data_IF_860072269141
#
_entry.id   IF_860072269141
#
_cell.length_a   1.000
_cell.length_b   1.000
_cell.length_c   1.000
_cell.angle_alpha   90.00
_cell.angle_beta   90.00
_cell.angle_gamma   90.00
#
_symmetry.space_group_name_H-M   'P 1'
#
loop_
_entity.id
_entity.type
_entity.pdbx_description
1 polymer ?
#
# COMPACT_ATOMS: atom_id res chain seq x y z
N UNK A 1 -23.81 -9.72 -33.77
CA UNK A 1 -24.32 -8.82 -33.36
C UNK A 1 -23.94 -7.61 -34.01
N UNK A 2 -24.27 -6.64 -34.65
CA UNK A 2 -23.22 -5.49 -34.99
C UNK A 2 -22.70 -4.83 -34.26
N UNK A 3 -21.35 -4.77 -34.01
CA UNK A 3 -20.67 -4.23 -33.14
C UNK A 3 -20.60 -2.43 -33.87
N UNK A 4 -20.30 -1.31 -32.94
CA UNK A 4 -20.82 -0.01 -33.03
C UNK A 4 -19.72 0.29 -34.53
N UNK A 5 -18.59 -0.32 -34.87
CA UNK A 5 -17.38 -0.59 -35.84
C UNK A 5 -18.08 -1.11 -37.03
N UNK A 6 -18.38 -2.06 -37.12
CA UNK A 6 -19.33 -3.51 -38.21
C UNK A 6 -20.90 -2.40 -38.43
N UNK A 7 -21.01 -1.94 -37.95
CA UNK A 7 -22.75 -0.87 -37.73
C UNK A 7 -22.16 0.21 -38.44
N UNK A 8 -21.18 0.85 -38.73
CA UNK A 8 -20.80 1.90 -39.44
C UNK A 8 -20.23 1.88 -40.52
N UNK A 9 -19.58 1.01 -41.17
CA UNK A 9 -18.98 0.21 -42.52
C UNK A 9 -20.58 -0.26 -42.72
N UNK A 10 -21.42 -0.85 -42.29
CA UNK A 10 -22.86 -1.46 -43.14
C UNK A 10 -23.71 -0.61 -43.47
N UNK A 11 -23.25 0.95 -42.68
CA UNK A 11 -23.65 2.67 -43.03
C UNK A 11 -23.12 2.98 -44.27
N UNK A 12 -22.06 2.58 -44.70
CA UNK A 12 -21.73 3.23 -45.55
C UNK A 12 -22.04 2.40 -46.62
N UNK A 13 -22.01 1.11 -46.91
CA UNK A 13 -22.41 0.43 -48.16
C UNK A 13 -24.23 0.54 -48.29
N UNK A 14 -24.56 1.13 -47.93
CA UNK A 14 -25.93 1.15 -47.74
C UNK A 14 -26.08 2.23 -48.25
N UNK A 15 -25.06 3.59 -48.54
CA UNK A 15 -25.69 4.67 -49.23
C UNK A 15 -26.20 4.97 -50.73
N UNK A 16 -25.79 3.96 -51.54
CA UNK A 16 -26.31 3.22 -52.75
C UNK A 16 -26.82 2.10 -53.35
N UNK A 17 -27.70 2.05 -53.91
CA UNK A 17 -28.62 0.77 -54.27
C UNK A 17 -29.06 0.47 -52.55
N UNK A 18 -29.75 0.71 -52.03
CA UNK A 18 -30.03 0.30 -50.42
C UNK A 18 -30.33 -0.81 -50.98
N UNK A 19 -31.71 -1.33 -50.80
CA UNK A 19 -32.27 -2.23 -50.88
C UNK A 19 -32.02 -3.87 -51.41
N UNK A 20 -31.00 -3.45 -52.50
CA UNK A 20 -30.38 -4.52 -53.29
C UNK A 20 -28.84 -4.68 -52.67
N UNK A 21 -28.36 -3.87 -52.25
CA UNK A 21 -27.09 -4.49 -51.53
C UNK A 21 -27.12 -4.54 -49.78
N UNK A 22 -28.64 -4.53 -49.16
CA UNK A 22 -28.91 -4.70 -47.61
C UNK A 22 -29.34 -6.21 -47.90
N UNK A 23 -30.16 -7.20 -48.80
CA UNK A 23 -30.19 -8.24 -49.37
C UNK A 23 -29.43 -8.72 -49.28
N UNK A 24 -28.25 -8.58 -50.42
CA UNK A 24 -26.85 -9.13 -50.50
C UNK A 24 -26.34 -9.16 -49.23
N UNK A 25 -26.30 -8.43 -48.40
CA UNK A 25 -25.31 -8.34 -47.44
C UNK A 25 -26.43 -9.68 -46.25
N UNK A 26 -27.30 -9.47 -46.49
CA UNK A 26 -28.30 -10.40 -45.31
C UNK A 26 -27.81 -12.17 -46.17
N UNK A 27 -28.01 -12.21 -47.42
CA UNK A 27 -28.01 -13.54 -47.89
C UNK A 27 -26.43 -14.00 -48.24
N UNK A 28 -25.80 -13.52 -47.62
CA UNK A 28 -23.81 -13.88 -47.36
C UNK A 28 -23.95 -15.14 -46.79
N UNK A 29 -23.19 -15.98 -46.71
CA UNK A 29 -22.95 -17.53 -45.94
C UNK A 29 -22.49 -17.06 -44.82
N UNK A 30 -22.72 -17.39 -43.53
CA UNK A 30 -22.22 -16.92 -42.10
C UNK A 30 -20.37 -17.25 -42.50
N UNK A 31 -19.42 -16.84 -42.37
CA UNK A 31 -17.74 -16.61 -42.40
C UNK A 31 -17.56 -16.16 -41.13
N UNK A 32 -17.58 -16.53 -39.82
CA UNK A 32 -17.26 -16.13 -38.38
C UNK A 32 -15.94 -15.24 -38.38
N UNK A 33 -15.85 -13.87 -38.09
CA UNK A 33 -14.34 -13.23 -38.05
C UNK A 33 -14.22 -12.06 -36.90
N UNK A 34 -13.04 -12.39 -36.68
CA UNK A 34 -12.73 -11.29 -35.70
C UNK A 34 -12.82 -9.67 -36.10
N UNK A 35 -12.45 -9.06 -35.43
CA UNK A 35 -12.66 -7.83 -35.48
C UNK A 35 -11.86 -7.33 -34.67
N UNK A 36 -10.95 -5.92 -35.11
CA UNK A 36 -10.38 -5.13 -33.56
C UNK A 36 -10.32 -4.85 -32.60
N UNK A 37 -12.08 -4.98 -31.81
CA UNK A 37 -12.53 -5.34 -31.06
C UNK A 37 -13.13 -5.96 -30.47
N UNK A 38 -13.97 -7.03 -31.29
CA UNK A 38 -14.88 -7.67 -31.15
C UNK A 38 -15.18 -9.10 -32.41
N UNK A 39 -15.93 -9.34 -32.19
CA UNK A 39 -16.47 -10.59 -33.73
C UNK A 39 -17.66 -10.18 -34.22
N UNK A 40 -17.72 -10.69 -35.82
CA UNK A 40 -18.95 -10.90 -36.05
C UNK A 40 -19.08 -12.25 -37.24
N UNK A 41 -20.63 -12.01 -37.68
CA UNK A 41 -21.00 -13.00 -38.50
C UNK A 41 -20.31 -13.55 -40.26
N UNK A 42 -19.98 -12.18 -40.40
CA UNK A 42 -19.39 -11.81 -41.75
C UNK A 42 -18.05 -10.81 -41.72
N UNK A 43 -16.61 -11.40 -42.77
CA UNK A 43 -15.70 -10.48 -42.57
C UNK A 43 -16.33 -8.69 -43.15
N UNK A 44 -15.44 -7.86 -42.54
CA UNK A 44 -15.26 -6.19 -42.33
C UNK A 44 -13.89 -6.14 -42.55
N UNK A 45 -13.90 -4.96 -43.79
CA UNK A 45 -12.71 -4.46 -43.78
C UNK A 45 -11.66 -4.42 -42.31
N UNK A 46 -12.23 -3.92 -40.88
CA UNK A 46 -11.92 -3.93 -39.77
C UNK A 46 -11.27 -5.54 -39.27
N UNK A 47 -11.06 -6.74 -40.27
CA UNK A 47 -11.36 -8.12 -39.71
C UNK A 47 -9.40 -7.96 -40.22
N UNK A 48 -8.50 -8.71 -39.45
CA UNK A 48 -7.28 -9.18 -38.82
C UNK A 48 -7.17 -10.05 -40.41
N UNK A 49 -6.28 -9.89 -41.05
CA UNK A 49 -5.60 -10.35 -42.28
C UNK A 49 -5.02 -11.82 -42.10
N UNK A 50 -4.45 -11.91 -41.02
CA UNK A 50 -3.94 -13.01 -40.12
C UNK A 50 -4.72 -13.80 -39.28
N UNK A 51 -6.18 -13.65 -38.90
CA UNK A 51 -7.18 -14.53 -38.17
C UNK A 51 -7.65 -15.55 -38.56
N UNK A 52 -7.31 -16.44 -37.52
CA UNK A 52 -7.74 -17.99 -37.77
C UNK A 52 -9.29 -18.37 -38.43
N UNK A 53 -9.36 -19.46 -38.80
CA UNK A 53 -10.46 -19.88 -39.92
C UNK A 53 -11.33 -20.61 -38.37
N UNK A 54 -12.54 -20.31 -38.22
CA UNK A 54 -13.57 -20.74 -37.61
C UNK A 54 -14.62 -21.84 -38.15
N UNK A 55 -14.88 -23.07 -38.15
CA UNK A 55 -15.71 -23.33 -38.60
C UNK A 55 -17.31 -23.17 -38.15
N UNK A 56 -17.96 -22.68 -37.20
CA UNK A 56 -18.33 -22.24 -36.97
C UNK A 56 -18.58 -20.59 -36.12
N UNK A 57 -19.67 -19.59 -36.13
CA UNK A 57 -20.31 -19.31 -34.66
C UNK A 57 -19.14 -18.99 -33.54
N UNK A 58 -19.92 -20.48 -32.87
CA UNK A 58 -19.54 -20.72 -31.60
C UNK A 58 -18.32 -21.13 -31.93
N UNK A 59 -17.25 -22.01 -32.36
CA UNK A 59 -16.29 -21.56 -32.09
C UNK A 59 -15.18 -20.66 -31.94
N UNK A 60 -15.96 -19.88 -32.85
CA UNK A 60 -15.53 -17.95 -32.20
C UNK A 60 -15.60 -17.54 -31.47
N UNK A 61 -16.60 -17.80 -30.87
CA UNK A 61 -17.13 -17.16 -29.46
C UNK A 61 -16.39 -18.05 -28.52
N UNK A 62 -16.11 -19.08 -28.36
CA UNK A 62 -15.62 -20.07 -27.65
C UNK A 62 -13.95 -19.56 -27.21
N UNK A 63 -13.44 -19.43 -28.93
CA UNK A 63 -11.92 -18.68 -28.83
C UNK A 63 -11.88 -16.76 -28.62
N UNK A 64 -13.04 -16.76 -28.57
CA UNK A 64 -13.00 -14.78 -28.17
C UNK A 64 -12.75 -14.65 -27.04
N UNK A 65 -14.24 -15.46 -26.12
CA UNK A 65 -14.52 -15.51 -24.98
C UNK A 65 -13.57 -15.64 -23.87
N UNK A 66 -12.72 -17.06 -24.61
CA UNK A 66 -11.56 -17.65 -23.28
C UNK A 66 -10.28 -16.83 -23.24
N UNK A 67 -9.79 -16.12 -24.32
CA UNK A 67 -9.15 -15.08 -23.96
C UNK A 67 -9.28 -14.07 -23.19
N UNK A 68 -10.30 -13.82 -24.06
CA UNK A 68 -10.98 -12.17 -23.03
C UNK A 68 -11.13 -12.91 -21.64
N UNK A 69 -11.80 -13.56 -21.10
CA UNK A 69 -12.00 -14.06 -19.86
C UNK A 69 -10.83 -13.96 -18.93
N UNK A 70 -9.98 -14.66 -19.55
CA UNK A 70 -8.63 -14.97 -18.99
C UNK A 70 -8.11 -13.49 -18.97
N UNK A 71 -7.79 -12.90 -20.02
CA UNK A 71 -7.28 -11.50 -19.43
C UNK A 71 -7.95 -10.49 -18.99
N UNK A 72 -9.11 -10.52 -18.82
CA UNK A 72 -10.61 -9.81 -17.81
C UNK A 72 -10.48 -10.42 -16.09
N UNK A 73 -9.75 -11.35 -16.15
CA UNK A 73 -9.97 -12.22 -14.97
C UNK A 73 -8.73 -11.86 -14.19
N UNK A 74 -7.20 -11.77 -15.21
CA UNK A 74 -5.98 -11.76 -14.60
C UNK A 74 -6.03 -10.00 -14.42
N UNK A 75 -6.27 -8.97 -15.09
CA UNK A 75 -7.04 -7.53 -14.86
C UNK A 75 -7.55 -7.21 -13.69
N UNK A 76 -8.38 -8.31 -12.81
CA UNK A 76 -8.86 -8.20 -12.38
C UNK A 76 -8.46 -8.15 -11.27
N UNK A 77 -7.40 -9.02 -10.59
CA UNK A 77 -6.82 -9.89 -10.14
C UNK A 77 -5.50 -9.02 -9.40
N UNK A 78 -4.65 -8.43 -10.88
CA UNK A 78 -3.90 -7.31 -11.03
C UNK A 78 -4.80 -5.82 -9.90
N UNK A 79 -5.95 -5.29 -10.28
CA UNK A 79 -6.18 -4.21 -9.65
C UNK A 79 -6.68 -4.56 -8.51
N UNK A 80 -7.07 -5.49 -7.92
CA UNK A 80 -7.09 -5.93 -6.39
C UNK A 80 -5.60 -5.97 -5.52
N UNK A 81 -4.66 -6.29 -6.35
CA UNK A 81 -3.24 -6.50 -5.66
C UNK A 81 -2.84 -5.27 -5.83
N UNK A 82 -2.98 -4.48 -6.79
CA UNK A 82 -2.51 -3.08 -6.76
C UNK A 82 -3.31 -2.10 -5.02
N UNK A 83 -4.42 -2.42 -5.05
CA UNK A 83 -5.31 -1.85 -4.45
C UNK A 83 -4.79 -2.14 -2.62
N UNK A 84 -4.51 -3.17 -2.72
CA UNK A 84 -3.93 -3.94 -1.39
C UNK A 84 -2.64 -3.76 -1.10
N UNK A 85 -1.71 -3.54 -2.29
CA UNK A 85 -0.20 -2.58 -1.80
C UNK A 85 -0.42 -1.25 -1.13
N UNK A 86 -0.98 -0.30 -1.98
CA UNK A 86 -1.76 0.99 -1.52
C UNK A 86 -1.95 1.08 -0.26
N UNK A 87 -3.02 0.21 0.07
CA UNK A 87 -3.65 -0.03 1.61
C UNK A 87 -2.58 -0.05 2.97
N UNK A 88 -1.66 -1.39 2.06
CA UNK A 88 -0.60 -1.50 3.28
C UNK A 88 0.28 -0.05 3.82
N UNK A 89 0.52 0.57 2.46
CA UNK A 89 1.77 1.76 2.38
C UNK A 89 1.01 2.74 3.36
N UNK A 90 -0.52 3.08 2.76
CA UNK A 90 -1.27 4.05 3.61
C UNK A 90 -1.53 3.52 5.16
N UNK A 91 -1.26 2.19 5.71
CA UNK A 91 -1.36 1.64 6.86
C UNK A 91 -0.17 1.83 7.66
N UNK A 92 1.22 2.02 7.12
CA UNK A 92 2.49 2.28 7.47
C UNK A 92 2.65 3.20 7.82
N UNK A 93 2.17 4.11 6.35
CA UNK A 93 2.82 5.41 6.63
C UNK A 93 1.86 5.99 8.11
N UNK A 94 0.85 5.93 7.90
CA UNK A 94 -0.08 6.15 9.41
C UNK A 94 0.51 5.70 10.72
N UNK A 95 0.89 4.45 10.33
CA UNK A 95 1.95 3.63 11.62
C UNK A 95 3.26 4.82 12.06
N UNK A 96 3.84 4.84 10.98
CA UNK A 96 5.49 5.73 11.47
C UNK A 96 5.41 6.70 11.62
N UNK A 97 4.01 7.73 11.72
CA UNK A 97 3.48 8.95 12.23
C UNK A 97 3.07 9.22 13.80
N UNK A 98 2.58 8.04 13.81
CA UNK A 98 1.83 7.81 15.19
C UNK A 98 3.46 7.38 16.10
N UNK A 99 3.97 6.91 15.38
CA UNK A 99 5.56 6.37 16.17
C UNK A 99 6.68 7.26 16.33
N UNK A 100 6.64 8.02 15.46
CA UNK A 100 7.18 9.39 15.27
C UNK A 100 7.03 10.12 16.43
N UNK A 101 5.22 10.35 16.34
CA UNK A 101 4.63 11.16 17.22
C UNK A 101 5.35 10.62 19.00
N UNK A 102 5.25 9.47 19.28
CA UNK A 102 5.40 8.72 20.68
C UNK A 102 6.77 9.14 20.72
N UNK A 103 7.66 8.65 19.36
CA UNK A 103 9.22 8.88 19.78
C UNK A 103 9.15 10.62 20.16
N UNK A 104 8.93 11.75 19.79
CA UNK A 104 8.85 12.89 20.57
C UNK A 104 8.27 13.55 21.41
N UNK A 105 7.35 12.55 21.91
CA UNK A 105 6.85 12.50 23.06
C UNK A 105 7.54 12.54 24.27
N UNK A 106 8.44 11.24 23.90
CA UNK A 106 9.45 10.48 24.50
C UNK A 106 10.94 11.08 25.27
N UNK A 107 11.07 12.51 24.07
CA UNK A 107 12.25 13.23 24.70
C UNK A 107 12.17 14.39 25.97
N UNK A 108 11.17 13.83 26.61
CA UNK A 108 10.80 14.10 27.98
C UNK A 108 11.67 13.18 28.75
N UNK A 109 12.72 12.19 28.38
CA UNK A 109 13.61 11.59 28.90
C UNK A 109 14.53 12.04 29.32
N UNK A 110 15.23 13.12 28.73
CA UNK A 110 16.86 13.85 29.44
C UNK A 110 15.88 14.91 30.62
N UNK A 111 14.99 14.95 30.19
CA UNK A 111 14.30 16.04 31.62
C UNK A 111 14.75 14.98 33.06
N UNK A 112 14.52 13.58 33.18
CA UNK A 112 14.15 12.73 33.79
C UNK A 112 15.32 12.53 34.31
N UNK A 113 16.58 12.65 33.59
CA UNK A 113 17.62 12.51 33.33
C UNK A 113 18.37 13.41 34.88
N UNK A 114 18.18 14.87 33.87
CA UNK A 114 18.52 16.07 34.46
C UNK A 114 18.26 16.05 36.29
N UNK A 115 16.72 15.68 36.45
CA UNK A 115 16.06 15.64 37.60
C UNK A 115 16.86 14.65 38.25
N UNK A 116 17.13 13.36 38.08
CA UNK A 116 18.24 12.63 38.86
C UNK A 116 19.51 13.36 39.24
N UNK A 117 20.38 14.01 38.55
CA UNK A 117 21.73 14.16 38.23
C UNK A 117 21.60 15.63 39.11
N UNK A 118 20.54 16.77 39.42
CA UNK A 118 20.52 17.57 39.96
C UNK A 118 19.99 17.21 41.58
N UNK A 119 18.86 16.04 41.87
CA UNK A 119 19.13 15.75 43.12
C UNK A 119 20.13 14.62 43.68
N UNK A 120 20.96 14.14 42.65
CA UNK A 120 22.35 14.02 43.54
C UNK A 120 23.30 15.00 43.71
N UNK A 121 23.58 15.94 42.87
CA UNK A 121 24.31 17.22 43.01
C UNK A 121 23.93 18.08 44.37
N UNK A 122 22.76 18.19 44.90
CA UNK A 122 21.86 18.68 45.80
C UNK A 122 21.60 17.96 46.53
N UNK A 123 22.26 16.75 46.95
CA UNK A 123 21.68 15.94 47.58
C UNK A 123 21.47 16.11 49.41
N UNK A 124 22.03 17.28 49.74
CA UNK A 124 22.39 17.85 51.24
C UNK A 124 21.20 18.87 51.71
N UNK A 125 20.58 19.25 50.04
CA UNK A 125 19.38 19.93 50.38
C UNK A 125 17.94 19.52 49.85
N UNK A 126 18.39 18.33 49.75
CA UNK A 126 16.96 17.64 49.11
C UNK A 126 15.98 17.30 50.22
N UNK A 127 14.97 17.66 51.00
CA UNK A 127 14.21 17.04 52.27
C UNK A 127 13.77 15.05 52.08
N UNK A 128 13.33 15.04 53.01
CA UNK A 128 12.88 13.65 53.28
C UNK A 128 11.60 13.52 53.57
N UNK A 129 10.97 14.55 53.75
CA UNK A 129 9.20 14.66 54.13
C UNK A 129 8.58 15.39 53.61
N UNK A 130 8.85 16.15 52.77
CA UNK A 130 8.28 16.71 51.80
C UNK A 130 8.01 16.20 49.93
N UNK A 131 6.91 16.50 49.51
CA UNK A 131 6.56 15.75 48.13
C UNK A 131 7.31 16.60 46.80
N UNK A 132 8.07 17.87 46.79
CA UNK A 132 8.73 18.34 45.87
C UNK A 132 9.73 18.65 46.23
N UNK A 133 10.77 19.48 45.63
CA UNK A 133 12.24 20.25 46.01
C UNK A 133 12.16 21.25 44.68
N UNK A 134 12.83 22.44 44.90
CA UNK A 134 13.20 23.64 43.87
C UNK A 134 14.60 23.65 44.35
N UNK A 135 15.27 22.88 42.83
CA UNK A 135 16.62 23.10 42.76
C UNK A 135 17.05 23.64 41.91
N UNK A 136 18.24 24.52 41.71
CA UNK A 136 19.21 25.68 40.72
C UNK A 136 19.31 24.33 39.95
N UNK A 137 18.80 24.48 38.64
CA UNK A 137 19.01 23.89 37.21
C UNK A 137 20.32 24.77 36.65
N UNK A 138 21.70 23.88 36.57
CA UNK A 138 22.53 24.50 36.38
C UNK A 138 22.57 24.30 34.33
N UNK A 139 21.81 23.48 33.96
CA UNK A 139 21.54 23.56 32.06
C UNK A 139 20.45 24.78 31.68
N UNK A 140 19.68 24.96 32.23
CA UNK A 140 18.85 26.37 32.11
C UNK A 140 19.23 27.46 32.58
N UNK A 141 20.15 27.47 33.78
CA UNK A 141 20.13 28.82 35.13
C UNK A 141 19.05 29.25 35.48
N UNK A 142 17.64 28.15 35.44
CA UNK A 142 16.20 28.32 35.95
C UNK A 142 16.05 27.64 37.21
N UNK A 143 15.11 27.89 37.92
CA UNK A 143 15.17 26.73 39.10
C UNK A 143 14.08 25.60 38.67
N UNK A 144 14.44 24.39 39.03
CA UNK A 144 13.59 23.30 38.62
C UNK A 144 12.99 22.78 39.46
N UNK A 145 11.37 22.70 39.64
CA UNK A 145 10.87 21.88 40.74
C UNK A 145 10.92 20.04 40.48
N UNK A 146 11.33 19.72 41.80
CA UNK A 146 11.23 17.85 41.04
C UNK A 146 10.60 17.63 42.28
N UNK A 147 9.63 16.75 41.66
CA UNK A 147 8.68 15.85 42.59
C UNK A 147 9.59 14.36 43.22
N UNK A 148 9.32 14.82 44.57
CA UNK A 148 9.85 13.76 45.53
C UNK A 148 8.92 12.30 45.96
N UNK A 149 9.21 11.01 46.49
CA UNK A 149 8.44 10.13 46.62
C UNK A 149 8.68 10.27 48.38
N UNK A 150 7.50 10.83 49.63
CA UNK A 150 8.19 10.97 50.69
C UNK A 150 8.63 10.02 51.29
N UNK A 151 7.64 8.42 51.10
CA UNK A 151 8.22 7.03 51.66
C UNK A 151 9.88 7.02 51.16
N UNK A 152 10.98 7.43 50.42
CA UNK A 152 11.91 7.48 49.80
C UNK A 152 13.04 8.46 50.49
N UNK A 153 14.50 8.55 50.79
CA UNK A 153 14.97 8.96 51.37
C UNK A 153 15.91 9.39 49.91
N UNK A 154 16.27 10.61 50.14
CA UNK A 154 17.14 11.40 48.75
C UNK A 154 17.79 11.02 47.87
N UNK A 155 18.50 10.30 47.95
CA UNK A 155 19.30 9.29 47.35
C UNK A 155 18.49 7.77 46.41
N UNK A 156 17.60 7.60 47.03
CA UNK A 156 16.59 6.69 46.89
C UNK A 156 15.49 7.49 45.81
N UNK A 157 15.39 8.85 45.93
CA UNK A 157 14.48 9.41 45.38
C UNK A 157 15.53 9.56 43.93
N UNK A 158 16.58 9.68 43.78
CA UNK A 158 17.62 10.14 42.90
C UNK A 158 17.95 9.30 42.05
N UNK A 159 18.34 7.63 42.70
CA UNK A 159 18.29 6.91 42.01
C UNK A 159 16.50 6.08 41.02
N UNK A 160 15.52 6.79 42.23
CA UNK A 160 14.09 6.36 41.02
C UNK A 160 14.21 7.11 40.30
N UNK A 161 14.82 8.43 39.66
CA UNK A 161 14.83 9.23 38.61
C UNK A 161 15.67 8.09 37.64
N UNK A 162 16.86 7.82 37.96
CA UNK A 162 17.62 7.08 36.66
C UNK A 162 17.18 6.12 36.57
N UNK A 163 16.57 5.30 37.16
CA UNK A 163 15.65 3.97 37.12
C UNK A 163 14.60 4.12 35.98
N UNK A 164 13.81 5.22 35.98
CA UNK A 164 12.93 6.09 35.14
C UNK A 164 13.87 6.59 34.18
N UNK A 165 14.35 6.85 34.08
CA UNK A 165 15.25 7.32 32.67
C UNK A 165 15.86 5.60 32.01
N UNK A 166 16.36 5.26 32.42
CA UNK A 166 16.61 4.23 32.09
C UNK A 166 15.66 3.21 31.08
N UNK A 167 14.67 3.02 31.88
CA UNK A 167 13.72 2.70 31.59
C UNK A 167 12.71 3.24 29.73
N UNK A 168 12.77 4.76 30.07
CA UNK A 168 12.38 5.19 29.11
C UNK A 168 13.75 5.37 27.59
N UNK A 169 14.81 5.17 28.65
CA UNK A 169 15.92 5.13 26.87
C UNK A 169 15.75 4.15 26.44
N UNK A 170 15.91 2.92 27.17
CA UNK A 170 15.14 0.92 26.33
C UNK A 170 14.09 1.69 25.74
N UNK A 171 13.11 2.46 26.26
CA UNK A 171 11.83 2.13 25.08
C UNK A 171 12.11 3.35 24.01
N UNK A 172 12.80 4.39 24.06
CA UNK A 172 13.24 4.82 22.90
C UNK A 172 14.07 4.46 22.10
N UNK A 173 15.07 3.30 22.27
CA UNK A 173 15.51 2.51 21.39
C UNK A 173 15.20 1.47 20.98
N UNK A 174 13.50 1.04 21.37
CA UNK A 174 12.84 -0.29 21.27
C UNK A 174 12.12 1.16 19.81
N UNK A 175 11.74 1.64 20.29
CA UNK A 175 10.51 2.37 19.49
C UNK A 175 11.22 2.73 18.35
N UNK A 176 12.34 3.42 18.17
CA UNK A 176 13.78 3.58 17.15
C UNK A 176 13.77 2.53 16.23
N UNK A 177 13.95 1.43 16.68
CA UNK A 177 13.87 -0.08 16.05
C UNK A 177 13.12 -0.03 15.13
N UNK A 178 11.53 -0.01 16.20
CA UNK A 178 10.31 -0.05 15.01
C UNK A 178 10.06 0.56 14.10
N UNK A 179 10.73 2.06 14.49
CA UNK A 179 10.49 2.88 13.25
C UNK A 179 11.27 2.72 12.10
N UNK A 180 12.48 2.16 11.67
CA UNK A 180 13.07 1.82 11.07
C UNK A 180 13.12 0.67 10.13
N UNK A 181 12.18 -0.80 11.23
CA UNK A 181 11.52 -1.31 10.39
C UNK A 181 10.22 -1.22 9.33
N UNK A 182 9.51 -0.34 9.79
CA UNK A 182 8.45 0.28 9.42
C UNK A 182 8.81 1.28 8.23
N UNK A 183 10.06 2.29 7.83
CA UNK A 183 10.62 2.92 6.74
C UNK A 183 10.75 1.64 5.82
N UNK A 184 11.55 0.91 6.39
CA UNK A 184 12.08 -0.54 5.30
C UNK A 184 11.31 -1.08 4.99
N UNK A 185 10.06 -1.25 5.60
CA UNK A 185 8.67 -1.87 4.93
C UNK A 185 8.05 -1.15 4.11
N UNK A 186 8.21 0.37 4.72
CA UNK A 186 7.18 1.39 3.46
C UNK A 186 8.44 1.41 1.93
N UNK A 187 9.54 1.62 2.12
CA UNK A 187 10.82 1.35 0.84
C UNK A 187 10.24 0.08 0.02
N UNK A 188 10.02 -1.01 0.62
CA UNK A 188 10.04 -2.08 -0.33
C UNK A 188 8.46 -1.76 -0.72
N UNK A 189 7.31 -1.55 -0.11
CA UNK A 189 5.79 -1.72 -0.61
C UNK A 189 6.16 -0.79 -1.60
N UNK A 190 6.67 0.67 -1.92
CA UNK A 190 7.05 1.47 -2.72
C UNK A 190 7.43 0.80 -3.83
N UNK A 191 8.83 -0.37 -3.97
CA UNK A 191 9.16 -0.70 -4.77
C UNK A 191 8.09 -1.67 -5.72
N UNK A 192 7.47 -2.42 -5.02
CA UNK A 192 6.62 -2.92 -5.58
C UNK A 192 5.46 -2.51 -6.17
N UNK A 193 4.99 -1.19 -5.33
CA UNK A 193 3.74 -0.42 -6.10
C UNK A 193 4.27 0.00 -7.37
N UNK A 194 5.60 0.50 -7.74
CA UNK A 194 6.66 0.84 -8.67
C UNK A 194 6.21 -0.44 -10.09
N UNK A 195 6.65 -1.57 -9.43
CA UNK A 195 6.52 -2.45 -10.48
C UNK A 195 5.27 -2.68 -10.84
N UNK A 196 4.43 -2.83 -10.09
CA UNK A 196 3.16 -3.39 -10.48
C UNK A 196 2.36 -2.13 -11.61
N UNK A 197 2.88 -0.97 -11.36
CA UNK A 197 2.42 0.25 -12.15
C UNK A 197 3.11 -0.19 -13.69
N UNK A 198 4.05 -0.97 -13.99
CA UNK A 198 4.91 -1.22 -15.42
C UNK A 198 4.57 -2.47 -15.77
N UNK A 199 4.10 -3.41 -14.63
CA UNK A 199 4.06 -4.93 -14.89
C UNK A 199 3.39 -5.44 -15.91
N UNK A 200 3.71 -6.41 -16.65
CA UNK A 200 2.40 -6.62 -17.57
C UNK A 200 1.62 -7.91 -16.96
N UNK A 201 0.70 -8.71 -17.94
CA UNK A 201 0.00 -9.36 -17.04
C UNK A 201 0.15 -10.70 -16.53
N UNK A 202 1.84 -11.33 -16.54
CA UNK A 202 2.30 -12.44 -16.78
C UNK A 202 3.21 -11.94 -15.12
N UNK A 203 4.03 -10.94 -15.03
CA UNK A 203 4.90 -10.25 -13.94
C UNK A 203 4.05 -10.11 -12.82
N UNK A 204 2.92 -9.92 -12.88
CA UNK A 204 1.81 -9.17 -12.05
C UNK A 204 1.64 -10.84 -10.81
N UNK A 205 1.40 -12.00 -11.69
CA UNK A 205 1.51 -13.42 -10.98
C UNK A 205 3.10 -13.75 -10.10
N UNK A 206 3.86 -13.39 -10.55
CA UNK A 206 5.09 -13.02 -10.26
C UNK A 206 5.50 -12.36 -9.01
N UNK A 207 5.36 -11.30 -8.61
CA UNK A 207 4.99 -10.21 -8.21
C UNK A 207 4.10 -10.56 -6.96
N UNK A 208 2.60 -10.94 -7.26
CA UNK A 208 2.03 -11.72 -6.06
C UNK A 208 2.61 -13.25 -5.30
N UNK A 209 3.21 -13.92 -5.95
CA UNK A 209 3.56 -14.69 -5.46
C UNK A 209 4.98 -14.59 -4.26
N UNK A 210 5.95 -13.82 -4.35
CA UNK A 210 6.74 -12.98 -3.96
C UNK A 210 6.06 -12.41 -2.53
N UNK A 211 5.50 -11.92 -3.00
CA UNK A 211 4.31 -11.06 -1.72
C UNK A 211 3.73 -11.91 -0.80
N UNK A 212 3.34 -13.09 -1.54
CA UNK A 212 2.61 -14.34 -0.58
C UNK A 212 3.77 -15.13 0.40
N UNK A 213 5.18 -15.04 -0.22
CA UNK A 213 6.53 -15.80 0.32
C UNK A 213 7.11 -14.74 1.45
N UNK A 214 7.05 -13.31 1.02
CA UNK A 214 7.38 -12.05 2.00
C UNK A 214 6.14 -12.14 3.45
N UNK A 215 5.39 -12.66 3.11
CA UNK A 215 4.30 -12.17 4.34
C UNK A 215 3.37 -11.25 4.25
N UNK A 216 3.24 -10.45 3.17
CA UNK A 216 2.29 -9.23 3.02
C UNK A 216 1.24 -9.64 2.22
N UNK A 217 0.79 -11.35 1.58
CA UNK A 217 -0.05 -11.44 1.50
C UNK A 217 -0.58 -12.79 1.74
N UNK A 218 -2.01 -13.00 2.39
CA UNK A 218 -1.53 -14.79 2.76
C UNK A 218 -2.69 -15.61 1.16
N UNK A 219 -2.20 -16.60 1.21
CA UNK A 219 -2.67 -17.06 -0.44
C UNK A 219 -4.25 -17.60 0.07
N UNK A 220 -4.89 -16.54 -0.91
CA UNK A 220 -6.50 -17.09 -0.21
C UNK A 220 -7.36 -18.79 -0.77
N UNK A 221 -7.09 -19.55 -0.01
CA UNK A 221 -7.40 -20.58 -0.72
C UNK A 221 -8.86 -20.84 -1.17
#
# INVERSE_FOLDING_TARGET
GLGRDTASELANHLQIDRLKNFRAFFDQATQPSLTDKSYAALPFANSPENQPHFESLSSLLDFYYQDKAERDRVAQQANELIKRVASELEKNRKKLIKQEQELADTETAELVRQKGELLTTYLHQVPNDQSSVRLDNYYTGKELEIELDVALTPSQNAQRYFKKYQKLKEAVKHLTNLIEETKSTIVYLESVDTMLGQASLAEIDEIREELIETGYLKRRH
#
